data_IF_777247849390
#
_entry.id   IF_777247849390
#
_cell.length_a   1.000
_cell.length_b   1.000
_cell.length_c   1.000
_cell.angle_alpha   90.00
_cell.angle_beta   90.00
_cell.angle_gamma   90.00
#
_symmetry.space_group_name_H-M   'P 1'
#
loop_
_entity.id
_entity.type
_entity.pdbx_description
1 polymer ?
#
# COMPACT_ATOMS: atom_id res chain seq x y z
N UNK A 1 -6.99 3.45 10.88
CA UNK A 1 -7.15 3.45 9.56
C UNK A 1 -5.29 3.40 9.17
N UNK A 2 -4.99 3.38 8.61
CA UNK A 2 -3.71 4.20 8.03
C UNK A 2 -3.60 4.90 7.63
N UNK A 3 -2.38 6.06 7.06
CA UNK A 3 -2.66 7.67 6.87
C UNK A 3 -1.08 7.54 5.58
N UNK A 4 -1.58 8.39 4.95
CA UNK A 4 0.06 9.14 4.43
C UNK A 4 -0.30 10.40 4.82
N UNK A 5 1.02 11.20 5.50
CA UNK A 5 0.97 12.18 6.18
C UNK A 5 2.11 12.83 4.59
N UNK A 6 1.39 14.19 4.37
CA UNK A 6 2.69 14.89 3.57
C UNK A 6 2.81 16.01 4.49
N UNK A 7 4.08 16.78 4.31
CA UNK A 7 3.83 17.66 4.88
C UNK A 7 4.83 19.01 3.40
N UNK A 8 3.77 20.38 3.28
CA UNK A 8 4.46 21.20 2.76
C UNK A 8 5.13 22.92 3.40
N UNK A 9 5.71 23.64 2.77
CA UNK A 9 5.96 25.24 3.45
C UNK A 9 5.86 26.12 2.93
N UNK A 10 4.66 26.77 2.58
CA UNK A 10 4.75 27.99 2.23
C UNK A 10 5.35 29.39 2.82
N UNK A 11 6.52 30.41 1.75
CA UNK A 11 6.98 31.16 2.89
C UNK A 11 6.39 32.88 1.73
N UNK A 12 5.95 33.40 2.13
CA UNK A 12 5.27 34.28 1.63
C UNK A 12 5.55 35.69 0.85
N UNK A 13 7.16 35.58 1.88
CA UNK A 13 8.09 37.13 1.95
C UNK A 13 7.26 38.43 2.26
N UNK A 14 7.05 38.39 3.51
CA UNK A 14 6.38 38.96 3.76
C UNK A 14 5.18 39.99 3.98
N UNK A 15 4.52 39.46 2.66
CA UNK A 15 3.06 39.96 2.25
C UNK A 15 1.99 39.02 2.37
N UNK A 16 1.63 38.72 3.68
CA UNK A 16 0.61 37.97 4.58
C UNK A 16 -0.52 38.60 4.57
N UNK A 17 -0.93 39.72 3.64
CA UNK A 17 -2.23 40.37 4.10
C UNK A 17 -2.73 39.98 2.70
N UNK A 18 -2.80 39.04 1.52
CA UNK A 18 -3.29 39.00 0.66
C UNK A 18 -3.88 37.87 0.62
N UNK A 19 -4.92 37.43 0.71
CA UNK A 19 -5.80 36.58 0.48
C UNK A 19 -4.92 34.96 -0.17
N UNK A 20 -4.85 34.24 -0.24
CA UNK A 20 -3.90 33.22 -1.32
C UNK A 20 -4.59 31.81 -0.88
N UNK A 21 -4.64 31.04 -1.89
CA UNK A 21 -5.60 29.86 -1.97
C UNK A 21 -4.33 28.75 -2.29
N UNK A 22 -4.04 27.81 -1.39
CA UNK A 22 -3.12 26.66 -1.82
C UNK A 22 -4.26 25.31 -1.75
N UNK A 23 -4.50 24.92 -3.17
CA UNK A 23 -5.17 23.64 -3.91
C UNK A 23 -4.35 22.43 -3.89
N UNK A 24 -4.51 21.39 -3.25
CA UNK A 24 -4.20 20.10 -3.59
C UNK A 24 -4.73 19.52 -4.65
N UNK A 25 -3.75 18.86 -5.68
CA UNK A 25 -4.21 18.04 -6.23
C UNK A 25 -3.25 16.63 -6.55
N UNK A 26 -4.82 15.28 -6.90
CA UNK A 26 -4.33 14.05 -6.96
C UNK A 26 -4.44 13.35 -8.51
N UNK A 27 -3.51 12.82 -8.46
CA UNK A 27 -3.65 11.99 -10.21
C UNK A 27 -3.51 10.66 -9.70
N UNK A 28 -4.02 9.61 -9.83
CA UNK A 28 -4.54 7.87 -9.29
C UNK A 28 -3.81 7.57 -10.69
N UNK A 29 -3.61 6.09 -10.84
CA UNK A 29 -2.89 5.31 -11.88
C UNK A 29 -4.35 5.60 -12.85
N UNK A 30 -5.27 5.21 -12.68
CA UNK A 30 -6.38 5.42 -13.58
C UNK A 30 -6.68 6.34 -13.99
N UNK A 31 -6.75 7.63 -13.41
CA UNK A 31 -6.68 8.60 -13.83
C UNK A 31 -5.80 9.48 -14.90
N UNK A 32 -6.36 10.26 -16.04
CA UNK A 32 -5.39 10.72 -16.68
C UNK A 32 -5.12 12.16 -16.35
N UNK A 33 -5.81 12.53 -15.32
CA UNK A 33 -5.82 14.40 -15.24
C UNK A 33 -5.51 14.44 -14.05
N UNK A 34 -5.23 15.14 -13.49
CA UNK A 34 -5.04 15.91 -11.92
C UNK A 34 -6.42 16.32 -11.32
N UNK A 35 -7.08 15.24 -10.02
CA UNK A 35 -8.33 16.05 -9.64
C UNK A 35 -8.03 16.64 -8.16
N UNK A 36 -8.94 17.74 -8.13
CA UNK A 36 -9.26 18.32 -7.02
C UNK A 36 -9.19 17.52 -5.42
N UNK A 37 -8.55 17.75 -4.24
CA UNK A 37 -8.50 17.04 -3.27
C UNK A 37 -9.47 17.73 -2.21
N UNK A 38 -8.72 19.24 -1.73
CA UNK A 38 -8.84 20.16 -0.82
C UNK A 38 -8.26 20.84 -1.50
N UNK A 39 -8.48 22.41 -0.50
CA UNK A 39 -7.99 23.87 -0.51
C UNK A 39 -7.07 24.33 1.30
N UNK A 40 -7.11 25.45 1.23
CA UNK A 40 -6.71 26.04 1.98
C UNK A 40 -6.49 27.65 1.55
N UNK A 41 -7.19 27.95 2.22
CA UNK A 41 -6.92 29.76 2.21
C UNK A 41 -6.35 30.05 3.53
N UNK A 42 -4.98 30.56 2.92
CA UNK A 42 -3.75 31.25 4.16
C UNK A 42 -3.61 32.60 3.78
N UNK A 43 -3.71 33.05 4.81
CA UNK A 43 -3.17 32.77 6.71
C UNK A 43 -4.57 32.35 7.04
N UNK A 44 -5.75 32.38 6.75
CA UNK A 44 -6.67 32.58 7.29
C UNK A 44 -7.57 31.07 8.25
N UNK A 45 -6.77 30.56 7.82
CA UNK A 45 -7.36 28.71 7.62
C UNK A 45 -5.79 28.15 8.79
N UNK A 46 -4.87 28.70 8.76
CA UNK A 46 -3.40 28.56 9.90
C UNK A 46 -3.56 28.57 11.10
N UNK A 47 -5.11 29.08 11.73
CA UNK A 47 -5.38 29.09 12.86
C UNK A 47 -6.89 28.02 13.30
N UNK A 48 -6.96 27.45 12.02
CA UNK A 48 -8.24 26.81 12.53
C UNK A 48 -7.96 25.43 11.98
N UNK A 49 -8.79 24.34 12.74
CA UNK A 49 -8.11 22.86 12.60
C UNK A 49 -9.29 22.53 11.49
N UNK A 50 -9.05 22.87 9.90
CA UNK A 50 -9.92 22.93 8.60
C UNK A 50 -9.12 21.26 8.44
N UNK A 51 -10.90 20.89 7.82
CA UNK A 51 -10.55 20.08 7.60
C UNK A 51 -10.20 18.34 7.69
N UNK A 52 -10.62 17.26 7.24
CA UNK A 52 -9.70 16.26 7.63
C UNK A 52 -8.84 15.44 6.74
N UNK A 53 -8.65 16.25 5.47
CA UNK A 53 -7.41 15.69 4.50
C UNK A 53 -6.66 16.65 4.41
N UNK A 54 -6.59 18.63 4.86
CA UNK A 54 -5.75 19.31 4.42
C UNK A 54 -5.71 19.96 5.88
N UNK A 55 -4.74 20.69 6.22
CA UNK A 55 -4.67 21.65 7.40
C UNK A 55 -3.53 22.90 7.01
N UNK A 56 -4.05 23.34 8.03
CA UNK A 56 -2.29 24.59 7.93
C UNK A 56 -2.18 25.10 9.26
N UNK A 57 -1.00 25.26 9.50
CA UNK A 57 -0.32 25.28 10.80
C UNK A 57 0.91 26.85 10.72
N UNK A 58 0.53 28.02 11.74
CA UNK A 58 1.81 28.57 11.77
C UNK A 58 2.74 28.07 12.15
N UNK A 59 4.20 28.78 11.27
CA UNK A 59 5.62 28.37 12.38
C UNK A 59 5.71 29.45 12.94
N UNK A 60 7.50 29.10 13.32
CA UNK A 60 7.84 30.35 14.49
C UNK A 60 8.36 31.54 13.82
N UNK A 61 8.32 30.75 12.04
CA UNK A 61 8.55 32.17 11.46
C UNK A 61 7.09 32.67 10.96
N UNK A 62 6.58 33.73 11.13
CA UNK A 62 5.39 34.44 10.79
C UNK A 62 4.90 34.31 9.12
N UNK A 63 6.33 34.77 9.02
CA UNK A 63 5.92 34.37 6.87
C UNK A 63 5.70 33.00 6.70
N UNK A 64 6.12 31.87 7.38
CA UNK A 64 6.63 30.84 6.90
C UNK A 64 5.43 30.30 7.51
N UNK A 65 4.38 29.67 6.36
CA UNK A 65 3.51 28.43 6.90
C UNK A 65 3.70 27.15 6.51
N UNK A 66 3.07 26.39 7.21
CA UNK A 66 3.12 25.07 7.27
C UNK A 66 1.81 23.93 6.47
N UNK A 67 1.98 23.41 5.55
CA UNK A 67 0.85 22.70 5.08
C UNK A 67 0.71 21.28 5.35
N UNK A 68 -0.49 20.78 5.60
CA UNK A 68 -0.52 19.42 5.50
C UNK A 68 -1.19 18.52 4.86
N UNK A 69 -1.12 17.65 3.92
CA UNK A 69 -1.79 16.75 3.44
C UNK A 69 -2.04 15.34 4.15
N UNK A 70 -3.29 14.92 4.71
CA UNK A 70 -3.84 13.86 5.12
C UNK A 70 -4.47 13.01 4.31
N UNK A 71 -3.89 11.88 4.02
CA UNK A 71 -4.86 11.00 2.93
C UNK A 71 -4.80 9.47 3.39
N UNK A 72 -6.04 9.03 3.45
CA UNK A 72 -5.74 7.55 4.07
C UNK A 72 -5.10 6.60 2.93
N UNK A 73 -4.26 5.85 3.77
CA UNK A 73 -3.62 5.14 3.07
C UNK A 73 -4.67 3.37 2.38
N UNK A 74 -5.04 3.94 1.03
CA UNK A 74 -5.78 2.89 0.34
C UNK A 74 -5.08 2.21 -0.88
N UNK A 75 -5.18 1.47 -1.92
CA UNK A 75 -4.91 0.76 -2.67
C UNK A 75 -5.25 1.92 -3.78
N UNK A 76 -6.34 2.49 -3.96
CA UNK A 76 -6.68 3.62 -5.30
C UNK A 76 -5.64 4.71 -5.05
N UNK A 77 -5.33 4.83 -3.61
CA UNK A 77 -4.14 5.76 -3.63
C UNK A 77 -2.93 5.56 -3.94
N UNK A 78 -2.87 3.90 -4.17
CA UNK A 78 -1.20 3.81 -4.24
C UNK A 78 -0.82 4.48 -5.70
N UNK A 79 0.84 4.76 -5.31
CA UNK A 79 1.53 5.22 -6.25
C UNK A 79 0.93 6.59 -7.07
N UNK A 80 0.23 7.14 -6.56
CA UNK A 80 -0.78 8.32 -7.26
C UNK A 80 0.13 9.64 -6.71
N UNK A 81 0.30 10.17 -7.92
CA UNK A 81 1.06 11.68 -8.18
C UNK A 81 0.15 12.97 -7.28
N UNK A 82 0.28 13.44 -6.52
CA UNK A 82 0.54 14.82 -5.88
C UNK A 82 1.14 16.01 -6.28
N UNK A 83 0.33 17.03 -6.25
CA UNK A 83 1.22 18.36 -6.00
C UNK A 83 -0.11 19.60 -5.98
N UNK A 84 1.04 20.67 -5.17
CA UNK A 84 0.03 21.53 -4.69
C UNK A 84 0.16 22.74 -5.54
N UNK A 85 -1.05 23.68 -5.81
CA UNK A 85 -0.71 24.48 -6.52
C UNK A 85 -0.93 26.17 -5.09
N UNK A 86 0.12 27.16 -5.27
CA UNK A 86 -0.45 28.12 -4.92
C UNK A 86 -1.17 29.20 -5.62
N UNK A 87 -2.08 29.77 -5.30
CA UNK A 87 -2.69 30.72 -6.48
C UNK A 87 -2.77 32.09 -5.50
N UNK A 88 -1.71 33.26 -6.01
CA UNK A 88 -1.90 34.06 -5.19
C UNK A 88 -1.94 35.33 -6.03
N UNK A 89 -2.48 35.97 -6.27
CA UNK A 89 -3.07 37.30 -7.34
C UNK A 89 -3.66 36.67 -7.92
N UNK A 90 -2.78 36.85 -9.63
CA UNK A 90 -3.26 36.62 -10.62
C UNK A 90 -1.90 35.55 -11.09
N UNK A 91 -1.28 35.12 -10.20
CA UNK A 91 -0.23 34.19 -10.10
C UNK A 91 -0.21 32.75 -9.80
N UNK A 92 0.17 31.79 -10.44
CA UNK A 92 0.01 29.98 -9.97
C UNK A 92 1.70 29.84 -9.81
N UNK A 93 1.91 29.28 -9.08
CA UNK A 93 3.03 28.37 -8.42
C UNK A 93 2.49 26.93 -7.95
N UNK A 94 3.57 26.20 -8.72
CA UNK A 94 3.18 24.75 -8.58
C UNK A 94 4.29 23.98 -7.82
N UNK A 95 3.89 23.24 -6.95
CA UNK A 95 5.05 22.71 -6.48
C UNK A 95 5.62 21.45 -6.92
N UNK A 96 6.39 20.61 -7.15
CA UNK A 96 7.11 19.31 -7.22
C UNK A 96 6.00 18.09 -6.99
N UNK A 97 6.14 17.71 -8.21
CA UNK A 97 4.89 16.40 -8.14
C UNK A 97 5.37 15.69 -7.14
N UNK A 98 4.91 14.91 -6.46
CA UNK A 98 5.52 14.17 -5.03
C UNK A 98 4.28 12.47 -5.74
N UNK A 99 5.33 11.01 -6.30
CA UNK A 99 4.74 10.14 -5.99
C UNK A 99 4.16 9.02 -4.34
N UNK A 100 3.22 8.73 -4.17
CA UNK A 100 2.49 8.29 -2.95
C UNK A 100 3.59 7.20 -2.81
N UNK A 101 3.99 6.47 -1.44
CA UNK A 101 4.09 5.04 -1.73
C UNK A 101 3.67 4.33 -2.31
N UNK A 102 3.80 2.91 -2.14
CA UNK A 102 3.11 1.93 -2.59
C UNK A 102 2.20 1.20 -1.49
N UNK A 103 0.60 1.44 -1.72
CA UNK A 103 0.03 0.91 -0.57
C UNK A 103 -0.44 -0.61 -0.53
N UNK A 104 0.15 -1.43 0.38
CA UNK A 104 -0.33 -3.00 0.10
C UNK A 104 -1.82 -3.11 0.55
N UNK A 105 -2.73 -3.96 -0.11
CA UNK A 105 -3.67 -4.60 0.00
C UNK A 105 -3.92 -5.75 1.21
N UNK A 106 -4.62 -6.31 1.36
CA UNK A 106 -4.50 -7.58 2.13
C UNK A 106 -5.03 -9.14 1.16
N UNK A 107 -5.67 -8.82 0.54
CA UNK A 107 -6.21 -10.06 -0.39
C UNK A 107 -6.04 -9.96 -2.08
N UNK A 108 -5.98 -8.84 -2.62
CA UNK A 108 -4.89 -9.26 -3.76
C UNK A 108 -3.66 -9.41 -4.28
N UNK A 109 -3.12 -8.78 -3.45
CA UNK A 109 -1.76 -8.05 -3.31
C UNK A 109 -1.06 -9.48 -2.50
N UNK A 110 -0.13 -10.59 -3.35
CA UNK A 110 0.54 -11.16 -2.82
C UNK A 110 1.08 -12.45 -3.10
N UNK A 111 1.00 -13.81 -2.58
CA UNK A 111 1.42 -15.18 -3.19
C UNK A 111 -0.05 -15.68 -3.56
N UNK A 112 0.08 -16.26 -4.65
CA UNK A 112 -0.96 -17.87 -5.37
C UNK A 112 -0.63 -19.08 -4.69
N UNK A 113 -0.83 -19.66 -4.45
CA UNK A 113 -0.94 -21.05 -3.55
C UNK A 113 -1.46 -21.79 -5.14
N UNK A 114 -0.90 -23.53 -4.89
CA UNK A 114 -1.70 -24.29 -5.57
C UNK A 114 -1.43 -25.31 -5.27
N UNK A 115 -2.47 -26.09 -5.25
CA UNK A 115 -2.23 -27.46 -4.60
C UNK A 115 -3.17 -28.70 -6.05
N UNK A 116 -2.14 -29.32 -6.54
CA UNK A 116 -2.56 -29.91 -8.01
C UNK A 116 -3.58 -29.52 -8.62
N UNK A 117 -2.55 -28.45 -9.28
CA UNK A 117 -3.42 -27.30 -10.19
C UNK A 117 -4.84 -26.63 -9.31
N UNK A 118 -5.11 -26.85 -8.52
CA UNK A 118 -6.52 -26.22 -7.80
C UNK A 118 -5.76 -24.79 -7.25
N UNK A 119 -6.80 -23.76 -7.22
CA UNK A 119 -5.92 -22.38 -6.44
C UNK A 119 -6.34 -22.49 -5.04
N UNK A 120 -5.75 -22.09 -3.92
CA UNK A 120 -5.88 -21.99 -2.74
C UNK A 120 -6.29 -20.45 -2.19
N UNK A 121 -7.47 -20.12 -2.21
CA UNK A 121 -7.93 -18.76 -1.91
C UNK A 121 -8.04 -18.75 -0.65
N UNK A 122 -7.82 -17.16 -0.36
CA UNK A 122 -8.60 -16.88 1.31
C UNK A 122 -9.26 -17.14 2.09
N UNK A 123 -10.78 -17.89 1.72
CA UNK A 123 -11.51 -18.24 1.89
C UNK A 123 -11.60 -20.00 1.94
N UNK A 124 -10.81 -20.66 1.28
CA UNK A 124 -10.72 -21.84 0.73
C UNK A 124 -9.21 -22.02 1.64
N UNK A 125 -9.64 -22.77 2.69
CA UNK A 125 -8.29 -23.24 3.75
C UNK A 125 -8.07 -24.93 3.85
N UNK A 126 -9.17 -25.50 3.12
CA UNK A 126 -9.23 -26.95 2.71
C UNK A 126 -9.10 -27.25 1.34
N UNK A 127 -8.33 -28.16 0.63
CA UNK A 127 -8.53 -29.32 -0.65
C UNK A 127 -8.93 -30.23 -0.55
N UNK A 128 -9.70 -31.04 -1.40
CA UNK A 128 -9.58 -32.07 -1.27
C UNK A 128 -9.44 -32.95 -2.48
N UNK A 129 -8.45 -33.69 -2.30
CA UNK A 129 -7.55 -34.79 -3.88
C UNK A 129 -8.23 -36.25 -3.44
N UNK A 130 -8.36 -36.23 -4.72
CA UNK A 130 -8.27 -37.99 -4.74
C UNK A 130 -7.00 -38.41 -5.12
N UNK A 131 -6.21 -38.26 -4.90
CA UNK A 131 -4.70 -38.63 -5.60
C UNK A 131 -3.50 -38.59 -4.13
N UNK A 132 -3.20 -39.51 -3.47
CA UNK A 132 -1.93 -39.30 -2.40
C UNK A 132 -0.90 -38.34 -2.75
N UNK A 133 -0.53 -37.98 -4.60
CA UNK A 133 0.55 -37.58 -5.37
C UNK A 133 -0.09 -35.64 -4.99
N UNK A 134 0.73 -35.24 -4.57
CA UNK A 134 0.26 -33.86 -4.10
C UNK A 134 1.63 -32.93 -4.42
N UNK A 135 1.15 -32.24 -5.20
CA UNK A 135 1.86 -30.83 -6.20
C UNK A 135 1.57 -29.68 -5.43
N UNK A 136 2.43 -29.05 -4.41
CA UNK A 136 2.06 -27.67 -3.79
C UNK A 136 3.08 -26.57 -4.77
N UNK A 137 2.26 -26.04 -5.26
CA UNK A 137 3.29 -24.36 -6.28
C UNK A 137 2.91 -23.10 -5.34
N UNK A 138 3.89 -22.13 -5.31
CA UNK A 138 3.87 -21.26 -4.91
C UNK A 138 4.57 -19.58 -5.27
N UNK A 139 3.73 -19.20 -5.91
CA UNK A 139 4.73 -17.64 -6.77
C UNK A 139 3.94 -16.54 -6.32
N UNK A 140 5.20 -15.28 -6.20
CA UNK A 140 4.60 -14.29 -5.73
C UNK A 140 4.57 -13.51 -7.16
N UNK A 141 3.51 -12.18 -7.16
CA UNK A 141 2.82 -11.54 -7.80
C UNK A 141 3.89 -11.06 -9.36
N UNK A 142 3.76 -10.67 -10.18
CA UNK A 142 4.31 -9.86 -10.66
C UNK A 142 5.03 -9.09 -10.28
N UNK A 143 4.30 -7.87 -9.42
CA UNK A 143 4.47 -6.76 -8.94
C UNK A 143 5.76 -6.70 -7.75
N UNK A 144 5.83 -7.75 -7.24
CA UNK A 144 6.40 -8.61 -5.83
C UNK A 144 7.43 -9.36 -6.17
N UNK A 145 7.59 -9.63 -7.30
CA UNK A 145 8.49 -11.02 -7.75
C UNK A 145 10.25 -10.62 -6.37
N UNK A 146 10.94 -9.18 -7.45
CA UNK A 146 12.03 -8.89 -6.67
C UNK A 146 12.27 -8.60 -5.27
N UNK A 147 11.45 -9.20 -4.40
CA UNK A 147 11.46 -8.82 -3.03
C UNK A 147 10.77 -9.61 -2.21
N UNK A 148 10.45 -11.22 -2.73
CA UNK A 148 9.07 -12.46 -2.25
C UNK A 148 10.28 -13.24 -1.40
N UNK A 149 10.59 -13.92 -0.59
CA UNK A 149 11.07 -15.21 0.11
C UNK A 149 9.86 -15.90 0.49
N UNK A 150 9.71 -17.23 0.04
CA UNK A 150 8.86 -18.13 0.32
C UNK A 150 9.16 -19.33 1.14
N UNK A 151 8.84 -19.74 2.19
CA UNK A 151 8.51 -20.14 2.87
C UNK A 151 7.60 -21.58 3.16
N UNK A 152 7.70 -23.14 2.71
CA UNK A 152 7.14 -24.07 3.12
C UNK A 152 7.05 -25.11 4.17
N UNK A 153 6.01 -25.22 5.35
CA UNK A 153 6.21 -25.60 6.41
C UNK A 153 5.19 -26.72 6.47
N UNK A 154 5.56 -27.77 6.95
CA UNK A 154 4.72 -28.30 7.37
C UNK A 154 4.08 -28.56 9.07
N UNK A 155 2.93 -28.29 9.32
CA UNK A 155 2.39 -28.03 10.73
C UNK A 155 2.53 -29.49 11.49
N UNK A 156 2.12 -30.25 10.91
CA UNK A 156 2.35 -31.94 11.82
C UNK A 156 3.58 -32.07 12.43
N UNK A 157 4.60 -31.99 11.40
CA UNK A 157 5.93 -32.33 12.00
C UNK A 157 6.63 -30.95 11.96
N UNK A 158 5.95 -29.60 12.19
CA UNK A 158 6.92 -28.37 12.23
C UNK A 158 8.35 -28.24 11.30
N UNK A 159 8.14 -29.03 10.00
CA UNK A 159 9.60 -28.87 9.42
C UNK A 159 9.21 -28.37 8.45
N UNK A 160 10.21 -27.39 8.13
CA UNK A 160 10.46 -26.73 6.76
C UNK A 160 10.46 -27.94 5.59
N UNK A 161 9.59 -27.78 4.76
CA UNK A 161 9.69 -28.87 3.62
C UNK A 161 10.46 -27.91 2.00
N UNK A 162 10.41 -26.72 2.20
CA UNK A 162 10.94 -25.74 1.17
C UNK A 162 11.30 -24.67 1.65
N UNK A 163 12.27 -23.74 1.38
CA UNK A 163 12.54 -22.68 1.11
C UNK A 163 13.36 -22.11 -0.13
N UNK A 164 12.36 -21.14 -0.96
CA UNK A 164 12.65 -20.51 -2.23
C UNK A 164 12.68 -18.87 -2.13
N UNK A 165 13.51 -18.31 -3.36
CA UNK A 165 13.03 -17.03 -3.67
C UNK A 165 12.19 -16.61 -4.75
N UNK A 166 10.54 -16.08 -5.10
CA UNK A 166 9.71 -15.90 -5.63
C UNK A 166 9.25 -17.08 -6.23
N UNK A 167 9.35 -18.13 -6.22
CA UNK A 167 8.36 -19.33 -6.49
C UNK A 167 9.48 -20.68 -5.55
N UNK A 168 8.06 -21.34 -4.62
CA UNK A 168 8.54 -22.79 -4.58
C UNK A 168 7.61 -23.65 -4.83
N UNK A 169 8.42 -24.66 -5.75
CA UNK A 169 7.41 -26.23 -5.99
C UNK A 169 7.92 -27.44 -4.89
N UNK A 170 7.20 -27.93 -4.61
CA UNK A 170 7.09 -29.24 -3.67
C UNK A 170 6.16 -30.69 -4.03
N UNK A 171 7.00 -31.30 -3.98
CA UNK A 171 6.27 -32.79 -4.53
C UNK A 171 6.20 -33.57 -3.55
N UNK A 172 5.29 -34.42 -2.69
CA UNK A 172 5.23 -35.49 -1.92
C UNK A 172 3.99 -36.12 -1.97
N UNK A 173 3.90 -37.40 -1.05
CA UNK A 173 2.97 -38.51 -0.95
C UNK A 173 2.56 -37.85 0.29
N UNK A 174 1.21 -38.14 0.79
CA UNK A 174 0.52 -37.89 1.69
C UNK A 174 -0.04 -38.89 1.58
N UNK A 175 -1.42 -39.39 3.11
CA UNK A 175 -2.08 -40.25 3.48
C UNK A 175 -2.78 -39.81 4.37
N UNK A 176 -4.33 -39.30 4.38
CA UNK A 176 -5.17 -38.40 4.84
C UNK A 176 -5.11 -36.75 5.04
N UNK A 177 -5.44 -36.19 6.18
CA UNK A 177 -5.49 -34.55 5.97
C UNK A 177 -3.93 -34.34 6.72
N UNK A 178 -3.32 -33.45 5.78
CA UNK A 178 -1.82 -32.55 6.05
C UNK A 178 -2.21 -31.04 6.04
N UNK A 179 -1.81 -30.11 6.69
CA UNK A 179 -1.91 -28.70 7.30
C UNK A 179 -0.31 -28.60 7.06
N UNK A 180 -0.56 -27.36 6.15
CA UNK A 180 0.51 -26.57 5.62
C UNK A 180 0.43 -24.79 6.00
N UNK A 181 1.79 -24.52 5.50
CA UNK A 181 1.89 -22.79 6.56
C UNK A 181 2.97 -22.32 5.20
N UNK A 182 2.11 -21.67 4.48
CA UNK A 182 3.67 -20.68 3.66
C UNK A 182 3.50 -19.98 4.39
N UNK A 183 4.46 -19.22 4.94
CA UNK A 183 5.24 -18.13 4.98
C UNK A 183 6.03 -17.29 3.97
N UNK A 184 5.80 -16.47 4.06
CA UNK A 184 6.07 -15.10 2.78
C UNK A 184 6.37 -14.08 3.46
N UNK A 185 7.95 -13.03 2.76
CA UNK A 185 8.40 -11.75 2.98
C UNK A 185 8.57 -10.85 1.90
N UNK A 186 7.34 -9.85 2.01
CA UNK A 186 7.30 -8.79 1.06
C UNK A 186 7.72 -7.59 1.66
N UNK A 187 8.89 -7.11 0.94
CA UNK A 187 9.09 -5.72 1.26
C UNK A 187 9.42 -5.83 2.94
N UNK A 188 10.03 -6.31 3.29
CA UNK A 188 9.98 -6.57 5.07
C UNK A 188 8.80 -7.02 5.83
N UNK A 189 7.81 -7.29 5.26
CA UNK A 189 6.65 -7.63 5.82
C UNK A 189 6.16 -8.89 5.62
N UNK A 190 6.66 -9.43 7.28
CA UNK A 190 6.07 -11.29 7.09
C UNK A 190 4.35 -11.77 7.20
N UNK A 191 4.09 -12.74 6.37
CA UNK A 191 3.02 -13.04 6.22
C UNK A 191 2.87 -14.67 5.94
N UNK A 192 1.46 -14.81 6.12
CA UNK A 192 1.59 -16.43 5.85
C UNK A 192 -0.03 -16.54 5.77
N UNK A 193 -0.02 -18.23 5.35
CA UNK A 193 -1.21 -18.61 4.39
C UNK A 193 -1.33 -20.05 4.76
N UNK A 194 -2.65 -20.52 5.34
CA UNK A 194 -2.55 -21.66 6.09
C UNK A 194 -3.72 -22.33 5.61
N UNK A 195 -2.83 -23.58 4.89
CA UNK A 195 -4.31 -24.51 4.85
C UNK A 195 -3.83 -26.12 4.59
N UNK A 196 -4.81 -26.48 4.65
CA UNK A 196 -5.09 -28.24 4.61
C UNK A 196 -5.11 -28.80 3.35
N UNK A 197 -4.93 -30.19 3.34
CA UNK A 197 -4.91 -31.06 1.56
C UNK A 197 -5.41 -32.25 2.76
N UNK A 198 -6.69 -32.66 1.84
CA UNK A 198 -7.20 -33.97 2.29
C UNK A 198 -7.09 -35.20 1.47
N UNK A 199 -7.01 -36.30 1.51
CA UNK A 199 -6.73 -36.94 0.58
C UNK A 199 -8.08 -38.00 0.69
#
# INVERSE_FOLDING_TARGET
MDRIIMYGKVDLNENIHSLSVVNFEIKRQNETTLQFICFLQIPKDCDKHVDNYCSCFKTDDRKVLKLVLNLTAITVNSEAEIRAELVYRETFFYSEIRKLPIVYASDTDGVLVFVNAQSIHTKQTNVTLNDTRVIVLSTCREKFVLGCELELINLETETLLKSEKEIVVYNGNFNGTTHFKLKYKICNIQRNISFSITI
#
